data_IF_289681444575
#
_entry.id   IF_289681444575
#
_cell.length_a   1.000
_cell.length_b   1.000
_cell.length_c   1.000
_cell.angle_alpha   90.00
_cell.angle_beta   90.00
_cell.angle_gamma   90.00
#
_symmetry.space_group_name_H-M   'P 1'
#
loop_
_entity.id
_entity.type
_entity.pdbx_description
1 polymer ?
#
# COMPACT_ATOMS: atom_id res chain seq x y z
N UNK A 1 1.58 -19.41 -10.72
CA UNK A 1 1.34 -18.08 -10.26
C UNK A 1 1.90 -17.61 -9.11
N UNK A 2 2.53 -16.07 -8.97
CA UNK A 2 3.28 -15.99 -7.82
C UNK A 2 2.39 -14.82 -7.29
N UNK A 3 2.28 -14.91 -6.00
CA UNK A 3 0.94 -13.93 -4.96
C UNK A 3 1.86 -12.52 -5.43
N UNK A 4 1.02 -11.43 -5.40
CA UNK A 4 2.09 -10.30 -5.33
C UNK A 4 1.48 -9.50 -4.03
N UNK A 5 2.26 -9.02 -3.53
CA UNK A 5 2.54 -8.16 -2.22
C UNK A 5 1.91 -7.00 -2.45
N UNK A 6 0.97 -6.69 -1.94
CA UNK A 6 0.39 -4.94 -1.97
C UNK A 6 0.59 -4.75 -0.49
N UNK A 7 1.51 -4.27 -0.10
CA UNK A 7 1.99 -3.38 1.22
C UNK A 7 1.27 -2.07 1.45
N UNK A 8 0.80 -2.32 2.66
CA UNK A 8 -0.30 -1.60 3.30
C UNK A 8 0.15 -0.63 4.94
N UNK A 9 0.27 0.47 5.09
CA UNK A 9 0.73 0.93 6.38
C UNK A 9 -0.78 1.08 7.35
N UNK A 10 -1.92 0.74 6.69
CA UNK A 10 -3.12 0.99 7.98
C UNK A 10 -3.64 -0.30 8.09
N UNK A 11 -3.13 -0.40 8.86
CA UNK A 11 -3.96 -2.09 10.05
C UNK A 11 -5.45 -2.16 9.75
N UNK A 12 -6.15 -1.24 9.87
CA UNK A 12 -7.40 -1.32 9.52
C UNK A 12 -7.87 -1.55 8.68
N UNK A 13 -7.43 -0.94 7.12
CA UNK A 13 -7.58 -1.57 6.09
C UNK A 13 -7.32 -2.67 5.88
N UNK A 14 -5.91 -3.33 5.97
CA UNK A 14 -5.71 -4.63 6.10
C UNK A 14 -6.26 -5.73 7.02
N UNK A 15 -7.03 -5.52 7.95
CA UNK A 15 -8.15 -6.36 8.92
C UNK A 15 -9.43 -6.16 8.15
N UNK A 16 -10.04 -5.28 7.34
CA UNK A 16 -10.84 -5.07 6.65
C UNK A 16 -10.91 -6.09 4.88
N UNK A 17 -10.23 -6.28 4.62
CA UNK A 17 -9.56 -7.03 3.45
C UNK A 17 -9.70 -8.49 3.92
N UNK A 18 -8.98 -8.70 5.03
CA UNK A 18 -8.90 -10.29 5.41
C UNK A 18 -10.47 -10.65 6.36
N UNK A 19 -11.02 -9.47 7.11
CA UNK A 19 -12.73 -9.47 7.71
C UNK A 19 -13.80 -8.59 7.65
N UNK A 20 -14.26 -8.77 6.54
CA UNK A 20 -14.96 -7.52 5.87
C UNK A 20 -16.22 -7.69 6.66
N UNK A 21 -16.48 -8.33 7.79
CA UNK A 21 -18.23 -8.36 8.24
C UNK A 21 -18.35 -7.47 9.23
N UNK A 22 -17.73 -6.62 9.51
CA UNK A 22 -17.77 -5.55 10.54
C UNK A 22 -17.76 -4.42 10.62
N UNK A 23 -18.14 -3.77 9.44
CA UNK A 23 -18.48 -2.40 9.27
C UNK A 23 -19.47 -1.83 7.86
N UNK A 24 -20.58 -1.60 8.31
CA UNK A 24 -21.74 -1.34 7.76
C UNK A 24 -21.77 0.52 7.25
N UNK A 25 -20.56 0.72 6.84
CA UNK A 25 -20.43 2.13 7.09
C UNK A 25 -19.24 2.40 5.25
N UNK A 26 -19.11 1.03 4.77
CA UNK A 26 -18.59 1.31 3.60
C UNK A 26 -19.45 1.07 2.54
N UNK A 27 -20.45 2.20 2.03
CA UNK A 27 -21.19 1.91 0.71
C UNK A 27 -19.81 2.26 -0.84
N UNK A 28 -18.83 2.77 -0.76
CA UNK A 28 -17.84 2.89 -1.74
C UNK A 28 -16.84 1.82 -1.57
N UNK A 29 -16.83 0.90 -0.73
CA UNK A 29 -16.00 0.24 -1.23
C UNK A 29 -16.21 -1.16 -1.44
N UNK A 30 -17.90 -1.51 -1.28
CA UNK A 30 -18.59 -2.74 -1.34
C UNK A 30 -18.70 -3.71 -2.83
N UNK A 31 -18.00 -2.42 -3.66
CA UNK A 31 -18.32 -2.73 -5.06
C UNK A 31 -17.11 -3.84 -5.26
N UNK A 32 -15.92 -3.08 -4.72
CA UNK A 32 -14.35 -3.78 -4.77
C UNK A 32 -14.44 -4.62 -3.87
N UNK A 33 -15.14 -5.18 -2.92
CA UNK A 33 -15.20 -6.33 -1.50
C UNK A 33 -14.82 -7.47 -2.21
N UNK A 34 -16.24 -8.00 -3.44
CA UNK A 34 -16.07 -8.88 -3.84
C UNK A 34 -14.76 -9.52 -4.63
N UNK A 35 -14.10 -8.43 -5.34
CA UNK A 35 -12.98 -8.52 -6.22
C UNK A 35 -11.65 -8.48 -4.86
N UNK A 36 -11.55 -7.77 -3.77
CA UNK A 36 -10.48 -7.90 -2.84
C UNK A 36 -10.31 -9.62 -2.66
N UNK A 37 -11.14 -9.76 -1.83
CA UNK A 37 -11.28 -11.07 -1.64
C UNK A 37 -11.67 -12.10 -2.33
N UNK A 38 -12.00 -12.26 -3.27
CA UNK A 38 -11.43 -13.89 -4.42
C UNK A 38 -10.12 -13.40 -4.81
N UNK A 39 -9.58 -12.23 -4.58
CA UNK A 39 -8.11 -12.17 -5.27
C UNK A 39 -7.19 -12.86 -4.26
N UNK A 40 -7.83 -12.27 -2.84
CA UNK A 40 -6.56 -13.29 -1.50
C UNK A 40 -7.32 -14.56 -1.64
N UNK A 41 -8.68 -15.22 -1.64
CA UNK A 41 -8.92 -16.53 -1.73
C UNK A 41 -8.55 -16.74 -2.73
N UNK A 42 -7.88 -16.51 -4.18
CA UNK A 42 -7.29 -17.41 -5.31
C UNK A 42 -5.82 -17.16 -4.66
N UNK A 43 -5.24 -16.92 -3.64
CA UNK A 43 -3.67 -16.46 -3.62
C UNK A 43 -3.21 -15.61 -4.33
N UNK A 44 -3.85 -14.71 -5.30
CA UNK A 44 -3.57 -13.93 -5.78
C UNK A 44 -2.69 -12.53 -5.53
N UNK A 45 -3.15 -11.98 -3.94
CA UNK A 45 -2.51 -10.97 -3.58
C UNK A 45 -2.64 -11.09 -2.05
N UNK A 46 -1.40 -10.59 -1.07
CA UNK A 46 -1.43 -10.57 0.31
C UNK A 46 -1.15 -8.84 0.67
N UNK A 47 -1.36 -8.80 1.59
CA UNK A 47 -1.57 -7.59 2.45
C UNK A 47 -0.13 -7.89 3.35
N UNK A 48 0.90 -7.49 3.24
CA UNK A 48 1.56 -7.50 4.46
C UNK A 48 1.85 -6.02 4.75
N UNK A 49 1.88 -5.85 6.04
CA UNK A 49 1.95 -4.34 7.10
C UNK A 49 3.73 -3.93 6.31
N UNK A 50 3.58 -2.45 5.77
CA UNK A 50 4.45 -1.49 5.89
C UNK A 50 4.44 -0.77 6.94
N UNK A 51 5.20 -0.04 7.63
CA UNK A 51 5.76 1.11 8.20
C UNK A 51 5.18 2.17 7.74
N UNK A 52 4.37 3.46 7.98
CA UNK A 52 3.77 4.48 7.17
C UNK A 52 5.68 5.11 6.93
N UNK A 53 6.70 4.93 7.33
CA UNK A 53 7.88 5.79 6.73
C UNK A 53 8.87 4.92 5.95
N UNK A 54 8.17 3.56 5.88
CA UNK A 54 8.77 2.86 4.88
C UNK A 54 7.82 2.95 3.26
N UNK A 55 6.52 2.98 3.77
CA UNK A 55 5.49 2.98 2.62
C UNK A 55 5.75 4.14 1.61
N UNK A 56 6.15 3.39 0.27
CA UNK A 56 6.70 4.34 -0.20
C UNK A 56 5.45 5.18 -1.43
N UNK A 57 4.53 4.52 -1.15
CA UNK A 57 3.52 5.04 -2.19
C UNK A 57 3.28 6.48 -1.68
N UNK A 58 3.52 6.98 0.01
CA UNK A 58 2.85 7.80 0.68
C UNK A 58 3.78 9.66 -0.48
N UNK A 59 5.17 8.98 -0.77
CA UNK A 59 5.49 9.99 -1.59
C UNK A 59 4.85 10.79 -2.78
N UNK A 60 3.64 9.72 -3.24
CA UNK A 60 3.19 10.08 -4.91
C UNK A 60 1.69 10.35 -4.09
N UNK A 61 1.10 10.79 -2.58
CA UNK A 61 -0.44 10.94 -2.23
C UNK A 61 -0.39 11.99 -1.22
N UNK A 62 0.77 12.00 -0.58
CA UNK A 62 1.21 13.23 0.72
C UNK A 62 2.19 13.92 0.77
N UNK A 63 1.99 15.06 1.72
CA UNK A 63 3.19 16.35 1.52
C UNK A 63 3.97 15.15 2.83
N UNK A 64 5.00 14.36 2.32
CA UNK A 64 6.23 14.20 3.48
C UNK A 64 7.33 14.95 3.95
N UNK A 65 7.79 15.03 5.66
CA UNK A 65 9.20 15.80 5.60
C UNK A 65 10.27 15.22 4.80
N UNK A 66 10.72 16.41 4.75
CA UNK A 66 12.45 16.59 4.24
C UNK A 66 12.97 15.27 4.24
N UNK A 67 12.56 14.13 5.45
CA UNK A 67 13.59 13.94 5.92
C UNK A 67 13.49 12.02 5.43
N UNK A 68 12.24 11.98 5.48
CA UNK A 68 11.63 10.80 4.85
C UNK A 68 11.60 10.87 3.42
N UNK A 69 11.50 11.99 2.86
CA UNK A 69 11.40 11.89 1.45
C UNK A 69 12.63 12.18 0.88
N UNK A 70 13.52 12.32 1.05
CA UNK A 70 15.27 11.59 0.91
C UNK A 70 15.15 10.50 1.09
N UNK A 71 14.85 9.39 2.21
CA UNK A 71 14.91 7.88 2.90
C UNK A 71 14.21 7.54 1.44
N UNK A 72 13.16 7.92 0.97
CA UNK A 72 11.89 7.32 0.01
C UNK A 72 12.38 7.35 -1.53
N UNK A 73 13.14 8.51 -1.77
CA UNK A 73 14.10 9.00 -2.83
C UNK A 73 14.55 7.99 -3.19
N UNK A 74 15.89 7.70 -2.26
CA UNK A 74 17.26 6.81 -2.56
C UNK A 74 16.37 5.41 -2.81
N UNK A 75 15.23 4.87 -2.00
CA UNK A 75 14.38 3.54 -2.11
C UNK A 75 14.13 3.67 -3.06
N UNK A 76 13.42 4.11 -4.01
CA UNK A 76 12.50 4.46 -5.50
C UNK A 76 14.22 4.56 -6.37
N UNK A 77 15.05 4.74 -6.13
CA UNK A 77 16.24 4.40 -6.92
C UNK A 77 16.16 5.79 -8.01
N UNK A 78 15.60 6.71 -7.03
CA UNK A 78 15.31 8.11 -8.40
C UNK A 78 16.94 8.39 -8.78
N UNK A 79 17.63 8.81 -9.86
CA UNK A 79 18.48 9.45 -9.95
C UNK A 79 18.53 10.86 -10.52
N UNK A 80 19.65 11.60 -10.05
CA UNK A 80 19.63 12.68 -10.25
C UNK A 80 20.65 13.11 -11.28
N UNK A 81 19.38 13.66 -12.40
CA UNK A 81 19.78 13.44 -13.88
C UNK A 81 20.69 14.74 -14.00
N UNK A 82 21.18 15.67 -13.43
CA UNK A 82 22.40 16.70 -13.02
C UNK A 82 23.31 16.52 -12.18
N UNK A 83 23.29 15.05 -11.80
CA UNK A 83 24.40 14.92 -10.91
C UNK A 83 26.05 15.07 -12.13
N UNK A 84 27.47 15.44 -11.60
CA UNK A 84 27.96 15.36 -12.57
C UNK A 84 28.59 13.68 -12.28
N UNK A 85 28.79 13.29 -13.72
CA UNK A 85 29.56 12.32 -14.37
C UNK A 85 30.70 11.79 -13.29
#
# INVERSE_FOLDING_TARGET
MKAIDLHCDNKVTIMIAHNPIQHDRMKHVEVDRFFIIENIDKWCIFFPFVKSEDQLADILTKGVCGRIFNDMINKLGMIDIYAPS
#
